data_IF_576119018730
#
_entry.id   IF_576119018730
#
_cell.length_a   1.000
_cell.length_b   1.000
_cell.length_c   1.000
_cell.angle_alpha   90.00
_cell.angle_beta   90.00
_cell.angle_gamma   90.00
#
_symmetry.space_group_name_H-M   'P 1'
#
loop_
_entity.id
_entity.type
_entity.pdbx_description
1 polymer ?
#
# COMPACT_ATOMS: atom_id res chain seq x y z
N UNK A 1 33.85 -37.66 -26.58
CA UNK A 1 33.00 -38.02 -25.66
C UNK A 1 32.71 -36.57 -24.23
N UNK A 2 33.88 -36.21 -23.94
CA UNK A 2 34.17 -35.92 -22.64
C UNK A 2 33.81 -34.60 -22.47
N UNK A 3 33.86 -33.74 -23.60
CA UNK A 3 33.27 -32.53 -23.85
C UNK A 3 31.71 -32.16 -23.98
N UNK A 4 31.07 -33.17 -24.47
CA UNK A 4 29.50 -33.14 -24.80
C UNK A 4 28.90 -33.42 -22.94
N UNK A 5 29.85 -33.57 -22.29
CA UNK A 5 29.43 -34.25 -20.97
C UNK A 5 29.00 -33.27 -20.12
N UNK A 6 30.62 -32.03 -20.42
CA UNK A 6 31.09 -30.62 -19.57
C UNK A 6 29.83 -29.69 -19.95
N UNK A 7 29.54 -29.76 -21.47
CA UNK A 7 28.06 -28.93 -21.67
C UNK A 7 26.74 -29.22 -21.02
N UNK A 8 26.28 -30.61 -21.05
CA UNK A 8 25.17 -31.03 -20.63
C UNK A 8 25.45 -30.60 -19.16
N UNK A 9 26.25 -31.06 -18.32
CA UNK A 9 26.23 -30.39 -16.85
C UNK A 9 25.86 -28.73 -16.72
N UNK A 10 26.45 -28.21 -17.62
CA UNK A 10 26.40 -26.89 -17.35
C UNK A 10 24.88 -26.14 -17.81
N UNK A 11 24.39 -26.84 -19.29
CA UNK A 11 22.99 -26.32 -19.07
C UNK A 11 22.18 -26.86 -18.35
N UNK A 12 22.02 -28.15 -17.64
CA UNK A 12 21.50 -28.72 -16.28
C UNK A 12 21.61 -27.07 -15.45
N UNK A 13 23.08 -26.66 -14.81
CA UNK A 13 22.83 -26.29 -13.54
C UNK A 13 22.24 -24.67 -14.30
N UNK A 14 22.47 -24.66 -15.50
CA UNK A 14 21.98 -22.74 -15.89
C UNK A 14 20.45 -23.19 -15.91
N UNK A 15 19.96 -24.32 -16.26
CA UNK A 15 18.01 -24.68 -15.99
C UNK A 15 18.01 -24.36 -14.97
N UNK A 16 18.50 -25.23 -14.14
CA UNK A 16 18.27 -25.70 -12.59
C UNK A 16 18.09 -23.62 -12.21
N UNK A 17 19.17 -23.22 -12.32
CA UNK A 17 19.38 -21.27 -11.54
C UNK A 17 18.12 -20.79 -11.81
N UNK A 18 17.84 -20.88 -13.25
CA UNK A 18 17.13 -19.84 -13.70
C UNK A 18 15.32 -20.51 -13.43
N UNK A 19 14.98 -21.63 -13.13
CA UNK A 19 14.07 -22.14 -12.61
C UNK A 19 13.64 -21.96 -10.69
N UNK A 20 14.97 -22.14 -10.40
CA UNK A 20 15.26 -21.74 -8.98
C UNK A 20 14.92 -20.38 -8.53
N UNK A 21 15.31 -18.97 -9.29
CA UNK A 21 14.99 -17.77 -9.59
C UNK A 21 13.48 -17.60 -9.89
N UNK A 22 13.18 -17.96 -11.02
CA UNK A 22 11.46 -18.12 -11.70
C UNK A 22 10.64 -18.39 -10.31
N UNK A 23 10.93 -19.52 -9.91
CA UNK A 23 10.29 -19.98 -8.51
C UNK A 23 9.68 -18.75 -7.16
N UNK A 24 11.20 -18.97 -6.71
CA UNK A 24 11.49 -18.03 -5.88
C UNK A 24 10.77 -16.56 -5.93
N UNK A 25 11.18 -16.02 -7.27
CA UNK A 25 10.57 -14.66 -7.20
C UNK A 25 9.13 -14.55 -7.20
N UNK A 26 8.74 -15.31 -7.99
CA UNK A 26 7.63 -15.56 -7.86
C UNK A 26 6.61 -16.37 -6.71
N UNK A 27 6.97 -16.55 -5.39
CA UNK A 27 6.94 -17.17 -3.91
C UNK A 27 7.06 -16.20 -3.47
N UNK A 28 8.29 -15.62 -3.53
CA UNK A 28 8.36 -14.19 -2.48
C UNK A 28 7.49 -12.92 -3.14
N UNK A 29 8.06 -12.53 -4.30
CA UNK A 29 7.49 -11.19 -5.06
C UNK A 29 6.28 -10.94 -5.31
N UNK A 30 6.04 -11.77 -6.22
CA UNK A 30 4.51 -11.74 -6.14
C UNK A 30 3.59 -11.91 -5.28
N UNK A 31 3.82 -12.63 -4.71
CA UNK A 31 3.02 -13.30 -3.39
C UNK A 31 2.93 -12.01 -2.72
N UNK A 32 3.83 -11.46 -1.93
CA UNK A 32 3.93 -10.02 -1.10
C UNK A 32 3.24 -8.94 -2.23
N UNK A 33 3.36 -9.03 -3.71
CA UNK A 33 2.70 -8.08 -4.00
C UNK A 33 1.00 -7.86 -4.18
N UNK A 34 0.83 -8.79 -4.79
CA UNK A 34 -0.76 -9.92 -4.59
C UNK A 34 -1.85 -9.54 -3.24
N UNK A 35 -0.39 -9.44 -2.06
CA UNK A 35 -1.19 -9.40 -0.83
C UNK A 35 -1.10 -8.11 -0.44
N UNK A 36 -0.15 -7.25 -0.65
CA UNK A 36 -0.35 -5.68 -1.02
C UNK A 36 -1.83 -5.34 -1.45
N UNK A 37 -1.59 -6.01 -2.78
CA UNK A 37 -3.39 -5.49 -3.64
C UNK A 37 -4.26 -5.79 -2.72
N UNK A 38 -4.62 -7.08 -2.53
CA UNK A 38 -5.21 -7.90 -1.65
C UNK A 38 -5.92 -6.48 -0.96
N UNK A 39 -4.69 -6.68 0.37
CA UNK A 39 -4.97 -5.77 1.36
C UNK A 39 -5.60 -3.82 1.10
N UNK A 40 -5.26 -3.50 0.05
CA UNK A 40 -5.73 -2.26 -0.82
C UNK A 40 -7.08 -2.34 -1.27
N UNK A 41 -7.28 -3.57 -1.89
CA UNK A 41 -8.34 -3.87 -1.98
C UNK A 41 -9.71 -4.19 -0.86
N UNK A 42 -9.79 -4.76 0.15
CA UNK A 42 -10.44 -4.96 1.62
C UNK A 42 -10.75 -3.78 1.93
N UNK A 43 -9.31 -3.08 2.25
CA UNK A 43 -9.99 -1.94 2.76
C UNK A 43 -10.19 -2.33 3.94
N UNK A 44 -9.48 -2.72 4.75
CA UNK A 44 -9.58 -2.91 6.33
C UNK A 44 -9.56 -1.56 6.50
N UNK A 45 -9.80 -1.25 8.22
CA UNK A 45 -9.51 -0.21 8.79
C UNK A 45 -8.22 -0.71 9.88
N UNK A 46 -7.02 0.02 8.82
CA UNK A 46 -5.79 -1.02 9.39
C UNK A 46 -5.51 0.29 10.43
N UNK A 47 -5.50 0.14 11.98
CA UNK A 47 -5.37 1.27 13.02
C UNK A 47 -4.00 1.06 13.06
N UNK A 48 -3.20 2.24 13.61
CA UNK A 48 -1.93 2.43 13.35
C UNK A 48 -1.13 1.39 15.19
N UNK A 49 -2.17 1.06 15.81
CA UNK A 49 -1.99 0.17 17.04
C UNK A 49 -1.19 -1.04 16.65
N UNK A 50 -1.87 -1.48 15.67
CA UNK A 50 -0.44 -3.08 15.51
C UNK A 50 0.45 -2.84 15.26
N UNK A 51 0.70 -1.49 14.19
CA UNK A 51 2.00 -1.13 14.09
C UNK A 51 3.15 -1.05 14.36
N UNK A 52 3.01 -0.48 15.76
CA UNK A 52 3.52 -0.67 17.05
C UNK A 52 4.23 -1.78 17.83
N UNK A 53 2.85 -2.69 17.43
CA UNK A 53 3.23 -3.87 18.40
C UNK A 53 3.87 -5.02 18.12
N UNK A 54 3.87 -5.01 16.62
CA UNK A 54 4.92 -5.81 15.63
C UNK A 54 6.32 -5.18 15.19
N UNK A 55 6.17 -4.37 15.53
CA UNK A 55 7.77 -3.21 15.06
C UNK A 55 8.52 -3.65 16.72
N UNK A 56 7.57 -3.68 17.79
CA UNK A 56 8.05 -3.82 19.03
C UNK A 56 8.54 -4.64 19.24
N UNK A 57 8.14 -5.88 18.89
CA UNK A 57 8.80 -7.05 18.85
C UNK A 57 9.95 -7.90 18.20
N UNK A 58 9.94 -6.86 17.10
CA UNK A 58 11.23 -7.45 16.32
C UNK A 58 12.00 -6.53 16.67
N UNK A 59 11.93 -4.83 17.47
CA UNK A 59 13.00 -4.29 18.35
C UNK A 59 13.62 -5.13 19.67
N UNK A 60 12.65 -5.59 20.41
CA UNK A 60 12.51 -6.87 21.77
C UNK A 60 13.97 -7.68 21.33
N UNK A 61 13.40 -8.74 20.48
CA UNK A 61 14.37 -9.43 19.84
C UNK A 61 15.79 -9.34 19.00
N UNK A 62 15.56 -8.12 18.31
CA UNK A 62 17.49 -7.44 18.24
C UNK A 62 18.12 -7.64 19.13
N UNK A 63 17.84 -7.10 20.49
CA UNK A 63 18.01 -6.36 21.93
C UNK A 63 18.94 -8.08 22.14
N UNK A 64 17.54 -8.65 22.07
CA UNK A 64 17.39 -10.00 22.71
C UNK A 64 18.90 -11.05 22.33
N UNK A 65 18.72 -10.94 20.80
CA UNK A 65 19.81 -11.52 20.11
C UNK A 65 21.08 -11.19 20.46
N UNK A 66 21.60 -9.51 20.33
CA UNK A 66 22.80 -8.97 20.95
C UNK A 66 22.90 -9.15 22.16
N UNK A 67 22.17 -9.27 23.20
CA UNK A 67 22.58 -9.71 24.36
C UNK A 67 23.20 -10.62 24.97
N UNK A 68 22.48 -12.16 23.85
CA UNK A 68 22.68 -13.70 23.97
C UNK A 68 24.09 -13.49 23.49
N UNK A 69 24.11 -12.74 22.60
CA UNK A 69 25.65 -12.79 21.79
C UNK A 69 26.70 -12.24 22.76
N UNK A 70 26.55 -11.35 23.38
CA UNK A 70 27.05 -10.77 24.08
C UNK A 70 27.42 -11.43 25.43
N UNK A 71 26.44 -12.25 26.13
CA UNK A 71 26.71 -13.10 27.03
C UNK A 71 27.10 -14.63 26.76
N UNK A 72 27.89 -14.59 25.52
CA UNK A 72 28.99 -15.95 25.29
C UNK A 72 27.46 -16.79 24.68
N UNK A 73 26.59 -16.82 24.58
CA UNK A 73 25.50 -17.52 24.03
C UNK A 73 26.24 -18.00 22.28
N UNK A 74 26.51 -19.97 22.58
CA UNK A 74 26.97 -20.65 21.83
C UNK A 74 25.75 -21.63 21.04
N UNK A 75 25.24 -21.46 19.81
CA UNK A 75 24.35 -22.02 19.48
C UNK A 75 24.86 -23.69 19.74
N UNK A 76 23.84 -24.97 19.37
CA UNK A 76 23.75 -26.30 19.79
C UNK A 76 25.31 -26.86 18.62
N UNK A 77 25.98 -26.16 17.72
CA UNK A 77 27.04 -26.53 16.82
C UNK A 77 28.30 -25.85 17.61
N UNK A 78 28.17 -25.61 18.26
CA UNK A 78 29.49 -24.22 18.81
C UNK A 78 30.14 -23.10 17.77
N UNK A 79 28.80 -23.14 16.65
CA UNK A 79 29.07 -22.24 15.91
C UNK A 79 28.61 -20.62 16.88
N UNK A 80 29.17 -19.72 16.57
CA UNK A 80 28.49 -18.25 17.44
C UNK A 80 27.56 -17.45 16.47
N UNK A 81 26.79 -18.49 15.46
CA UNK A 81 25.80 -17.71 14.51
C UNK A 81 24.29 -18.75 14.87
N UNK A 82 23.24 -17.92 15.16
CA UNK A 82 21.85 -18.95 14.92
C UNK A 82 21.30 -18.65 13.53
N UNK A 83 21.52 -18.11 12.82
CA UNK A 83 21.60 -17.89 10.85
C UNK A 83 22.54 -17.48 10.52
N UNK A 84 22.63 -17.93 9.12
CA UNK A 84 23.75 -17.57 8.28
C UNK A 84 24.16 -15.64 8.62
N UNK A 85 22.59 -15.15 8.61
CA UNK A 85 22.36 -13.87 8.42
C UNK A 85 22.88 -12.62 9.65
N UNK A 86 22.78 -13.71 11.01
CA UNK A 86 23.05 -13.04 12.03
C UNK A 86 24.33 -13.80 12.58
N UNK A 87 25.35 -13.69 12.03
CA UNK A 87 26.74 -14.30 12.41
C UNK A 87 27.55 -12.69 12.79
N UNK A 88 27.26 -12.66 14.14
CA UNK A 88 27.59 -11.73 14.85
C UNK A 88 28.64 -12.00 15.22
N UNK A 89 30.16 -13.32 14.97
CA UNK A 89 31.41 -13.06 14.96
C UNK A 89 31.96 -11.59 14.22
N UNK A 90 31.39 -11.22 13.07
CA UNK A 90 31.42 -9.77 12.87
C UNK A 90 30.63 -8.78 13.29
N UNK A 91 30.45 -8.35 14.47
CA UNK A 91 29.38 -7.57 14.69
C UNK A 91 29.13 -6.20 14.06
N UNK A 92 29.64 -5.64 13.53
CA UNK A 92 29.29 -4.93 12.31
C UNK A 92 28.37 -5.36 11.45
N UNK A 93 28.25 -6.62 10.81
CA UNK A 93 27.61 -6.82 9.47
C UNK A 93 26.39 -7.46 10.45
N UNK A 94 26.02 -8.12 11.30
CA UNK A 94 24.98 -8.58 11.87
C UNK A 94 24.38 -7.42 12.81
N UNK A 95 25.18 -6.21 12.97
CA UNK A 95 24.21 -5.03 13.36
C UNK A 95 23.66 -4.53 12.04
N UNK A 96 23.98 -4.50 11.05
CA UNK A 96 23.86 -3.45 10.07
C UNK A 96 22.23 -4.39 9.26
N UNK A 97 22.80 -5.64 9.21
CA UNK A 97 21.42 -7.10 8.30
C UNK A 97 20.25 -6.77 9.87
N UNK A 98 20.43 -6.20 10.97
CA UNK A 98 19.58 -6.39 12.22
C UNK A 98 18.66 -4.94 11.64
N UNK A 99 19.82 -4.12 11.53
CA UNK A 99 19.07 -2.83 11.28
C UNK A 99 18.33 -2.56 9.91
N UNK A 100 18.79 -3.11 9.00
CA UNK A 100 18.43 -2.83 7.77
C UNK A 100 16.98 -3.86 7.75
N UNK A 101 16.86 -5.13 8.49
CA UNK A 101 15.32 -5.62 8.60
C UNK A 101 14.30 -4.83 9.60
N UNK A 102 14.90 -4.15 11.04
CA UNK A 102 13.97 -3.44 11.24
C UNK A 102 13.54 -2.23 10.52
N UNK A 103 14.26 -1.52 9.52
CA UNK A 103 13.94 -0.19 8.75
C UNK A 103 12.86 -0.90 7.30
N UNK A 104 13.17 -2.07 7.04
CA UNK A 104 12.22 -2.95 5.94
C UNK A 104 11.14 -2.90 6.83
N UNK A 105 10.62 -3.75 7.85
CA UNK A 105 9.33 -3.41 8.07
C UNK A 105 8.78 -2.23 8.80
N UNK A 106 9.08 -0.96 9.40
CA UNK A 106 9.07 0.17 9.41
C UNK A 106 8.66 0.70 7.74
N UNK A 107 9.69 0.61 6.86
CA UNK A 107 9.05 1.12 6.12
C UNK A 107 7.71 0.18 5.11
N UNK A 108 7.92 -1.41 5.45
CA UNK A 108 6.71 -1.43 5.07
C UNK A 108 5.25 -0.80 5.93
N UNK A 109 5.39 -1.24 7.12
CA UNK A 109 4.42 -0.06 8.14
C UNK A 109 3.83 1.22 7.67
N UNK A 110 5.02 2.24 7.12
CA UNK A 110 4.79 3.16 6.36
C UNK A 110 3.85 3.58 4.68
N UNK A 111 4.61 2.10 4.26
CA UNK A 111 3.78 2.22 3.01
C UNK A 111 1.75 1.61 2.97
N UNK A 112 1.82 0.49 3.96
CA UNK A 112 0.65 -0.06 4.23
C UNK A 112 0.04 1.99 4.89
N UNK A 113 0.42 2.09 5.66
CA UNK A 113 -0.12 3.34 6.01
C UNK A 113 -0.48 4.70 5.34
N UNK A 114 0.72 4.40 4.23
CA UNK A 114 0.18 5.60 3.18
C UNK A 114 -0.60 4.85 2.34
N UNK A 115 -0.96 4.05 1.99
CA UNK A 115 -2.48 3.01 1.17
C UNK A 115 -3.37 3.70 1.67
N UNK A 116 -3.21 3.33 3.45
CA UNK A 116 -5.10 3.96 3.63
C UNK A 116 -4.91 5.19 3.58
N UNK A 117 -3.94 6.32 3.76
CA UNK A 117 -4.01 7.12 3.45
C UNK A 117 -4.44 8.38 2.11
N UNK A 118 -4.07 7.64 1.39
CA UNK A 118 -4.22 8.02 0.10
C UNK A 118 -5.89 7.24 -0.54
N UNK A 119 -6.30 6.21 0.66
CA UNK A 119 -7.47 5.34 0.06
C UNK A 119 -8.61 6.64 0.79
N UNK A 120 -8.32 7.02 2.05
CA UNK A 120 -8.88 8.01 2.39
C UNK A 120 -8.83 9.47 2.09
N UNK A 121 -8.09 9.93 1.45
CA UNK A 121 -8.10 11.11 0.63
C UNK A 121 -8.59 11.48 -0.52
N UNK A 122 -8.36 10.14 -1.20
CA UNK A 122 -9.28 9.75 -2.86
C UNK A 122 -10.85 9.69 -2.28
N UNK A 123 -11.21 9.18 -1.26
CA UNK A 123 -12.86 9.03 -0.84
C UNK A 123 -13.15 10.33 -0.78
N UNK A 124 -12.55 10.77 0.11
CA UNK A 124 -13.19 12.54 0.53
C UNK A 124 -12.85 13.60 -0.23
N UNK A 125 -12.02 13.19 -1.22
CA UNK A 125 -11.83 13.95 -2.27
C UNK A 125 -13.15 13.56 -3.09
N UNK A 126 -13.69 12.79 -3.75
CA UNK A 126 -14.29 12.23 -4.85
C UNK A 126 -15.99 12.54 -4.23
N UNK A 127 -16.11 12.19 -2.52
CA UNK A 127 -17.33 12.51 -2.10
C UNK A 127 -17.65 13.99 -2.38
N UNK A 128 -16.21 14.57 -1.85
CA UNK A 128 -16.28 16.79 -1.47
C UNK A 128 -16.61 17.11 -3.34
N UNK A 129 -15.51 16.72 -4.00
CA UNK A 129 -16.50 17.29 -5.19
C UNK A 129 -17.49 16.62 -6.40
N UNK A 130 -18.30 15.35 -5.70
CA UNK A 130 -19.43 15.35 -6.19
C UNK A 130 -20.47 16.24 -5.41
N UNK A 131 -20.66 16.16 -3.88
CA UNK A 131 -20.94 17.03 -3.11
C UNK A 131 -21.16 18.68 -3.90
N UNK A 132 -19.81 18.90 -4.17
CA UNK A 132 -19.55 20.28 -4.88
C UNK A 132 -20.34 20.48 -6.64
N UNK A 133 -20.07 19.18 -7.00
CA UNK A 133 -20.65 19.91 -8.31
C UNK A 133 -22.46 19.47 -8.47
N UNK A 134 -23.06 18.65 -7.61
CA UNK A 134 -24.54 19.14 -7.40
C UNK A 134 -24.75 20.23 -6.84
N UNK A 135 -24.33 20.65 -5.76
CA UNK A 135 -24.51 22.49 -5.35
C UNK A 135 -24.46 23.30 -5.83
N UNK A 136 -23.67 23.09 -6.77
CA UNK A 136 -23.13 23.99 -8.15
C UNK A 136 -24.56 24.08 -8.92
N UNK A 137 -25.10 22.62 -9.28
CA UNK A 137 -25.97 22.30 -10.10
C UNK A 137 -27.55 23.05 -9.76
N UNK A 138 -27.91 22.52 -8.54
CA UNK A 138 -28.90 23.23 -7.65
C UNK A 138 -28.73 24.63 -7.34
N UNK A 139 -27.83 25.40 -7.46
CA UNK A 139 -28.27 26.98 -6.95
C UNK A 139 -28.69 27.53 -8.70
N UNK A 140 -27.75 26.86 -9.67
CA UNK A 140 -28.08 27.22 -11.10
C UNK A 140 -29.35 26.72 -11.60
N UNK A 141 -30.13 25.34 -11.28
CA UNK A 141 -31.69 25.68 -11.17
C UNK A 141 -32.31 26.26 -11.19
N UNK A 142 -31.88 26.74 -9.52
CA UNK A 142 -32.89 27.51 -8.89
C UNK A 142 -32.99 28.78 -9.63
N UNK A 143 -31.99 29.34 -9.63
CA UNK A 143 -31.75 30.86 -10.61
C UNK A 143 -32.62 30.77 -11.92
N UNK A 144 -32.37 29.65 -12.38
CA UNK A 144 -33.35 29.24 -13.91
C UNK A 144 -34.88 29.44 -14.20
N UNK A 145 -34.95 28.23 -12.71
CA UNK A 145 -36.25 28.45 -12.40
C UNK A 145 -36.94 30.04 -11.75
N UNK A 146 -36.16 30.53 -10.90
CA UNK A 146 -37.15 32.02 -10.49
C UNK A 146 -36.98 32.65 -11.69
N UNK A 147 -35.87 32.80 -12.91
CA UNK A 147 -36.06 33.86 -14.13
C UNK A 147 -37.57 33.53 -15.17
N UNK A 148 -37.60 31.85 -14.88
CA UNK A 148 -38.81 31.86 -15.74
C UNK A 148 -40.44 31.84 -15.20
N UNK A 149 -40.30 31.48 -13.94
CA UNK A 149 -41.68 32.46 -12.74
C UNK A 149 -41.40 33.89 -13.20
N UNK A 150 -40.50 34.58 -13.44
CA UNK A 150 -40.46 35.99 -13.54
C UNK A 150 -41.20 36.16 -14.99
N UNK A 151 -40.54 35.67 -15.64
CA UNK A 151 -41.02 35.76 -17.35
C UNK A 151 -42.64 35.67 -17.69
N UNK A 152 -42.91 34.01 -16.70
CA UNK A 152 -43.98 33.87 -17.01
C UNK A 152 -44.93 34.67 -16.15
N UNK A 153 -44.95 35.39 -15.31
CA UNK A 153 -45.57 36.53 -14.79
C UNK A 153 -45.71 38.21 -15.59
N UNK A 154 -44.53 38.22 -16.21
CA UNK A 154 -44.91 39.30 -16.99
C UNK A 154 -45.19 38.81 -18.96
N UNK A 155 -45.39 37.81 -19.15
CA UNK A 155 -46.32 37.46 -19.97
C UNK A 155 -47.81 37.51 -19.47
N UNK A 156 -48.08 37.00 -18.38
CA UNK A 156 -49.66 36.83 -17.80
C UNK A 156 -50.24 38.55 -17.54
N UNK A 157 -48.87 39.28 -17.12
CA UNK A 157 -49.47 41.01 -16.87
C UNK A 157 -49.12 42.04 -18.07
N UNK A 158 -48.57 41.06 -19.37
CA UNK A 158 -48.55 42.16 -20.50
C UNK A 158 -49.94 42.81 -21.30
N UNK A 159 -50.04 43.66 -22.26
CA UNK A 159 -51.41 44.66 -22.47
C UNK A 159 -51.61 43.03 -23.98
N UNK A 160 -50.80 42.48 -24.54
CA UNK A 160 -51.18 41.43 -25.58
C UNK A 160 -52.65 40.62 -24.76
N UNK A 161 -52.11 40.35 -23.95
CA UNK A 161 -53.03 39.11 -23.37
C UNK A 161 -54.46 39.69 -22.86
N UNK A 162 -54.48 40.97 -22.26
CA UNK A 162 -55.56 41.82 -21.71
C UNK A 162 -56.89 41.90 -22.84
N UNK A 163 -56.08 41.78 -24.25
CA UNK A 163 -56.93 42.03 -25.72
C UNK A 163 -57.55 40.55 -26.19
N UNK A 164 -57.32 39.65 -25.92
CA UNK A 164 -57.59 38.31 -25.93
C UNK A 164 -58.67 37.44 -25.58
N UNK A 165 -58.73 38.13 -24.44
CA UNK A 165 -59.63 37.88 -22.81
C UNK A 165 -60.55 38.99 -23.22
N UNK A 166 -60.63 40.05 -23.89
CA UNK A 166 -62.20 41.03 -23.63
C UNK A 166 -62.42 40.66 -24.89
N UNK A 167 -62.34 39.98 -26.17
CA UNK A 167 -62.91 39.19 -27.29
C UNK A 167 -64.34 38.38 -27.48
#
# INVERSE_FOLDING_TARGET
>A
MRHLRGRQTSDNEIRKINKLDAVNLMVHVLNSVLMLIDLAIVGQPIRLSHAYWTTGIGVIYAIFTGIYFLAGGTNRRNSMSIYPLLDWSRPGKAIVISACGILFVFIVHLVVFCMYRLRVCLYTKVCIWTRNRRMKKMSTLGRTLSSLEDAQKENFLGPSTIIDVKM
#
